data_IF_677847467004
#
_entry.id   IF_677847467004
#
_cell.length_a   1.000
_cell.length_b   1.000
_cell.length_c   1.000
_cell.angle_alpha   90.00
_cell.angle_beta   90.00
_cell.angle_gamma   90.00
#
_symmetry.space_group_name_H-M   'P 1'
#
loop_
_entity.id
_entity.type
_entity.pdbx_description
1 polymer ?
#
# COMPACT_ATOMS: atom_id res chain seq x y z
N UNK A 1 -3.01 2.28 -17.45
CA UNK A 1 -3.09 0.82 -17.75
C UNK A 1 -2.02 0.58 -15.75
N UNK A 2 -3.16 0.57 -15.11
CA UNK A 2 -2.43 0.45 -13.67
C UNK A 2 -1.02 -0.70 -12.99
N UNK A 3 -0.03 -0.01 -12.43
CA UNK A 3 0.45 -0.76 -12.09
C UNK A 3 0.51 -1.62 -10.98
N UNK A 4 0.80 -3.02 -11.35
CA UNK A 4 0.89 -4.14 -10.24
C UNK A 4 2.58 -4.77 -10.33
N UNK A 5 2.28 -5.52 -9.25
CA UNK A 5 3.70 -6.41 -8.42
C UNK A 5 3.16 -7.72 -8.21
N UNK A 6 3.43 -8.76 -9.36
CA UNK A 6 3.70 -10.17 -9.23
C UNK A 6 4.74 -10.47 -7.79
N UNK A 7 3.98 -11.34 -7.07
CA UNK A 7 4.71 -12.30 -6.33
C UNK A 7 4.66 -13.92 -7.13
N UNK A 8 5.90 -14.03 -7.13
CA UNK A 8 6.37 -15.89 -7.85
C UNK A 8 6.96 -16.64 -6.36
N UNK A 9 6.26 -17.89 -5.81
CA UNK A 9 7.24 -18.70 -5.55
C UNK A 9 6.73 -19.98 -6.62
N UNK A 10 8.10 -20.22 -7.23
CA UNK A 10 8.07 -20.90 -7.62
C UNK A 10 8.93 -22.20 -7.12
N UNK A 11 8.45 -23.83 -7.42
CA UNK A 11 9.34 -25.19 -7.06
C UNK A 11 10.81 -24.69 -7.24
N UNK A 12 11.49 -25.48 -6.45
CA UNK A 12 12.95 -25.39 -6.74
C UNK A 12 13.03 -26.38 -7.84
N UNK A 13 13.88 -25.74 -8.85
CA UNK A 13 13.91 -26.51 -10.41
C UNK A 13 15.60 -25.74 -10.82
N UNK A 14 15.90 -27.03 -11.92
CA UNK A 14 17.06 -26.65 -12.40
C UNK A 14 16.93 -25.28 -13.07
N UNK A 15 18.13 -24.72 -13.15
CA UNK A 15 18.21 -23.39 -13.71
C UNK A 15 18.02 -23.40 -15.15
N UNK A 16 17.82 -24.42 -16.11
CA UNK A 16 16.90 -24.52 -17.38
C UNK A 16 15.53 -24.38 -17.89
N UNK A 17 14.56 -25.32 -16.37
CA UNK A 17 13.35 -25.17 -16.49
C UNK A 17 13.23 -23.80 -15.61
N UNK A 18 13.84 -23.31 -14.59
CA UNK A 18 13.33 -22.00 -13.99
C UNK A 18 13.26 -21.09 -15.22
N UNK A 19 14.66 -21.04 -15.93
CA UNK A 19 14.27 -19.95 -17.31
C UNK A 19 12.80 -20.19 -17.51
N UNK A 20 12.78 -21.46 -18.34
CA UNK A 20 11.54 -21.89 -19.13
C UNK A 20 10.08 -21.59 -18.47
N UNK A 21 10.36 -21.53 -17.01
CA UNK A 21 8.63 -21.60 -16.54
C UNK A 21 9.08 -20.12 -16.32
N UNK A 22 9.62 -18.94 -15.96
CA UNK A 22 9.70 -17.57 -16.16
C UNK A 22 9.24 -17.26 -17.31
N UNK A 23 10.16 -17.89 -18.23
CA UNK A 23 9.24 -16.97 -19.67
C UNK A 23 8.08 -17.54 -20.38
N UNK A 24 7.47 -18.78 -19.19
CA UNK A 24 6.11 -19.03 -19.94
C UNK A 24 5.18 -17.60 -18.57
N UNK A 25 5.87 -17.80 -17.56
CA UNK A 25 5.15 -16.46 -16.68
C UNK A 25 5.29 -15.55 -17.30
N UNK A 26 6.24 -14.47 -17.84
CA UNK A 26 6.44 -13.56 -19.02
C UNK A 26 5.21 -13.03 -20.23
N UNK A 27 5.21 -14.61 -20.97
CA UNK A 27 4.65 -14.74 -22.04
C UNK A 27 2.75 -14.35 -21.71
N UNK A 28 2.51 -15.16 -20.23
CA UNK A 28 1.17 -15.03 -20.45
C UNK A 28 1.20 -13.73 -20.24
N UNK A 29 2.06 -12.59 -19.43
CA UNK A 29 1.48 -11.64 -19.02
C UNK A 29 1.19 -10.57 -20.58
N UNK A 30 2.06 -10.90 -21.23
CA UNK A 30 2.01 -10.34 -22.60
C UNK A 30 1.06 -10.21 -23.15
N UNK A 31 0.38 -12.22 -23.40
CA UNK A 31 -0.77 -12.25 -24.25
C UNK A 31 -1.92 -11.30 -23.56
N UNK A 32 -1.97 -11.21 -22.27
CA UNK A 32 -3.00 -10.49 -21.80
C UNK A 32 -2.81 -9.12 -22.05
N UNK A 33 -2.36 -8.58 -22.73
CA UNK A 33 -1.83 -6.71 -22.93
C UNK A 33 -1.31 -6.41 -22.03
N UNK A 34 -0.58 -6.94 -21.25
CA UNK A 34 0.18 -6.60 -19.62
C UNK A 34 1.83 -6.08 -20.72
N UNK A 35 2.38 -4.90 -19.99
CA UNK A 35 4.09 -4.81 -20.17
C UNK A 35 4.81 -4.97 -19.06
N UNK A 36 5.55 -5.48 -19.15
CA UNK A 36 6.74 -5.98 -17.95
C UNK A 36 8.03 -4.55 -17.98
N UNK A 37 7.42 -4.22 -16.42
CA UNK A 37 8.75 -3.29 -15.99
C UNK A 37 9.93 -3.63 -15.45
N UNK A 38 9.63 -4.30 -14.50
CA UNK A 38 10.60 -4.62 -13.56
C UNK A 38 11.08 -6.50 -13.16
N UNK A 39 11.83 -7.08 -13.43
CA UNK A 39 11.91 -8.40 -13.13
C UNK A 39 13.18 -8.73 -12.05
N UNK A 40 12.56 -8.94 -10.70
CA UNK A 40 14.09 -9.39 -9.76
C UNK A 40 13.85 -10.31 -9.24
N UNK A 41 14.92 -11.29 -9.21
CA UNK A 41 15.32 -13.08 -8.53
C UNK A 41 15.21 -12.48 -6.62
N UNK A 42 14.57 -12.89 -6.18
CA UNK A 42 14.98 -13.09 -4.69
C UNK A 42 15.40 -13.85 -4.03
N UNK A 43 15.83 -14.85 -4.48
CA UNK A 43 16.85 -16.10 -4.37
C UNK A 43 16.09 -17.10 -3.63
N UNK A 44 16.42 -18.54 -3.58
CA UNK A 44 15.85 -19.62 -3.17
C UNK A 44 15.94 -19.62 -1.65
N UNK A 45 14.83 -19.51 -0.92
CA UNK A 45 15.09 -19.85 0.45
C UNK A 45 13.83 -20.69 1.03
N UNK A 46 13.83 -21.35 2.13
CA UNK A 46 12.96 -22.04 2.52
C UNK A 46 11.68 -21.33 2.84
N UNK A 47 10.37 -22.55 2.31
CA UNK A 47 9.21 -21.65 2.64
C UNK A 47 8.80 -21.36 4.44
N UNK A 48 8.33 -20.10 4.47
CA UNK A 48 7.81 -19.83 6.26
C UNK A 48 6.90 -21.38 7.02
N UNK A 49 6.56 -22.21 6.15
CA UNK A 49 5.94 -23.03 6.19
C UNK A 49 5.28 -24.25 5.69
N UNK A 50 5.46 -25.12 5.55
CA UNK A 50 5.00 -26.62 4.41
C UNK A 50 3.69 -26.22 3.59
N UNK A 51 4.41 -25.96 2.05
CA UNK A 51 3.15 -25.56 1.41
C UNK A 51 3.21 -27.06 0.51
N UNK A 52 1.15 -27.41 -0.18
CA UNK A 52 0.83 -28.60 -0.68
C UNK A 52 0.91 -27.17 -2.06
N UNK A 53 1.29 -27.65 -3.35
CA UNK A 53 0.59 -27.17 -4.43
C UNK A 53 1.17 -28.18 -5.75
N UNK A 54 0.07 -28.52 -6.48
CA UNK A 54 -0.25 -29.51 -6.92
C UNK A 54 0.15 -31.04 -6.92
N UNK A 55 -0.62 -31.39 -5.57
CA UNK A 55 -0.35 -32.29 -4.88
C UNK A 55 1.34 -33.10 -4.45
N UNK A 56 1.67 -32.26 -4.42
CA UNK A 56 3.56 -32.20 -3.83
C UNK A 56 3.28 -31.23 -2.57
N UNK A 57 4.21 -31.75 -1.79
CA UNK A 57 4.81 -30.80 -0.58
C UNK A 57 6.04 -30.51 -0.80
N UNK A 58 5.97 -28.69 -0.42
CA UNK A 58 7.13 -28.22 -0.75
C UNK A 58 7.20 -27.69 0.42
N UNK A 59 9.25 -27.65 0.82
CA UNK A 59 9.75 -26.93 1.96
C UNK A 59 10.47 -25.90 1.43
N UNK A 60 10.83 -25.60 0.02
CA UNK A 60 12.05 -24.87 -0.25
C UNK A 60 11.05 -23.82 -1.52
N UNK A 61 11.00 -22.75 -1.91
CA UNK A 61 11.21 -22.23 -3.21
C UNK A 61 11.56 -20.96 -3.76
N UNK A 62 11.47 -20.82 -4.81
CA UNK A 62 12.73 -19.97 -5.22
C UNK A 62 11.25 -18.23 -5.40
N UNK A 63 11.89 -17.51 -5.67
CA UNK A 63 10.94 -16.41 -5.05
C UNK A 63 11.04 -15.34 -6.02
N UNK A 64 10.22 -14.46 -6.74
CA UNK A 64 10.86 -13.25 -7.54
C UNK A 64 9.45 -12.54 -7.56
N UNK A 65 9.81 -11.45 -7.96
CA UNK A 65 8.83 -10.07 -7.74
C UNK A 65 9.03 -9.99 -9.28
N UNK A 66 7.61 -9.30 -10.08
CA UNK A 66 7.79 -9.16 -11.26
C UNK A 66 6.65 -7.77 -11.62
N UNK A 67 7.41 -6.67 -11.48
CA UNK A 67 6.54 -5.38 -11.78
C UNK A 67 6.36 -5.47 -13.11
N UNK A 68 4.35 -5.25 -13.94
CA UNK A 68 3.83 -5.42 -15.25
C UNK A 68 3.22 -4.51 -15.08
N UNK A 69 3.03 -3.65 -15.70
CA UNK A 69 1.00 -2.86 -16.38
C UNK A 69 0.32 -4.11 -16.71
N UNK A 70 -1.14 -3.39 -16.20
CA UNK A 70 -1.85 -4.26 -17.20
C UNK A 70 -3.18 -3.82 -16.98
N UNK A 71 -4.15 -3.88 -17.75
CA UNK A 71 -5.84 -3.87 -17.58
C UNK A 71 -6.46 -4.48 -16.21
N UNK A 72 -6.98 -3.88 -15.64
CA UNK A 72 -8.06 -4.96 -14.47
C UNK A 72 -8.26 -5.74 -14.79
N UNK A 73 -9.19 -5.74 -16.39
CA UNK A 73 -10.10 -6.78 -16.96
C UNK A 73 -8.92 -8.25 -17.05
N UNK A 74 -7.71 -7.84 -16.92
CA UNK A 74 -6.94 -9.11 -17.45
C UNK A 74 -6.23 -10.05 -16.22
N UNK A 75 -6.65 -9.54 -14.78
CA UNK A 75 -6.00 -10.04 -13.77
C UNK A 75 -6.75 -11.60 -13.60
N UNK A 76 -7.97 -11.25 -13.54
CA UNK A 76 -8.63 -12.51 -13.13
C UNK A 76 -7.91 -13.79 -14.18
N UNK A 77 -8.29 -13.41 -15.58
CA UNK A 77 -8.03 -14.04 -16.26
C UNK A 77 -6.54 -14.76 -15.93
N UNK A 78 -5.26 -13.81 -16.04
CA UNK A 78 -3.62 -13.83 -15.28
C UNK A 78 -4.01 -15.11 -14.21
N UNK A 79 -4.67 -14.46 -13.09
CA UNK A 79 -4.36 -15.35 -11.84
C UNK A 79 -5.09 -16.65 -12.21
N UNK A 80 -5.88 -17.15 -12.99
CA UNK A 80 -6.31 -18.37 -13.12
C UNK A 80 -5.27 -19.34 -14.54
N UNK A 81 -4.56 -18.59 -15.06
CA UNK A 81 -3.32 -19.15 -15.90
C UNK A 81 -2.52 -19.73 -14.87
N UNK A 82 -2.40 -18.42 -13.89
CA UNK A 82 -1.06 -19.05 -13.06
C UNK A 82 -1.04 -19.84 -11.77
N UNK A 83 -2.83 -19.81 -11.61
CA UNK A 83 -2.94 -21.36 -11.07
C UNK A 83 -2.79 -22.66 -11.42
N UNK A 84 -3.03 -22.80 -13.05
CA UNK A 84 -2.99 -23.94 -13.48
C UNK A 84 -1.21 -24.82 -14.15
N UNK A 85 -0.08 -23.45 -13.78
CA UNK A 85 1.08 -23.92 -13.83
C UNK A 85 1.64 -24.40 -12.99
N UNK A 86 1.43 -26.14 -13.07
CA UNK A 86 2.70 -26.57 -11.79
C UNK A 86 3.58 -26.45 -11.52
N UNK A 87 4.56 -25.61 -12.33
CA UNK A 87 6.21 -25.06 -11.96
C UNK A 87 5.98 -23.98 -10.34
N UNK A 88 4.80 -23.22 -10.32
CA UNK A 88 4.44 -22.47 -9.49
C UNK A 88 3.85 -23.05 -8.14
N UNK A 89 3.90 -22.71 -7.22
CA UNK A 89 3.52 -22.89 -5.53
C UNK A 89 2.52 -22.01 -5.32
N UNK A 90 2.83 -20.62 -5.04
CA UNK A 90 2.02 -19.47 -5.35
C UNK A 90 1.85 -19.06 -6.05
N UNK A 91 1.30 -17.64 -6.70
CA UNK A 91 1.04 -16.66 -6.99
C UNK A 91 0.33 -15.73 -6.60
N UNK A 92 0.60 -14.29 -6.01
CA UNK A 92 -0.09 -13.03 -5.98
C UNK A 92 0.04 -11.93 -6.86
N UNK A 93 -0.60 -11.29 -7.36
CA UNK A 93 -0.84 -10.22 -8.14
C UNK A 93 -1.19 -9.18 -7.23
N UNK A 94 -0.67 -7.94 -6.52
CA UNK A 94 -0.74 -6.89 -5.56
C UNK A 94 -1.17 -5.54 -6.21
N UNK A 95 -1.89 -4.59 -6.17
CA UNK A 95 -1.67 -3.24 -6.96
C UNK A 95 -0.54 -2.40 -6.70
N UNK A 96 0.22 -2.28 -7.34
CA UNK A 96 1.12 -1.37 -6.72
C UNK A 96 0.12 0.28 -6.14
N UNK A 97 0.40 0.65 -5.26
CA UNK A 97 -0.35 1.66 -4.67
C UNK A 97 1.15 2.58 -4.60
N UNK A 98 1.01 3.82 -5.11
CA UNK A 98 2.12 4.83 -4.57
C UNK A 98 2.13 5.21 -3.36
N UNK A 99 3.27 5.19 -2.33
CA UNK A 99 2.65 4.72 -0.65
C UNK A 99 2.85 6.77 -0.65
N UNK A 100 1.75 7.29 -0.04
CA UNK A 100 1.65 8.33 0.73
C UNK A 100 2.71 8.55 1.19
N UNK A 101 3.32 9.71 0.48
CA UNK A 101 5.03 9.73 1.32
C UNK A 101 4.58 10.90 2.67
N UNK A 102 4.25 9.99 4.27
CA UNK A 102 4.21 10.83 5.01
C UNK A 102 5.50 10.68 5.96
N UNK A 103 6.06 12.04 6.03
CA UNK A 103 7.15 12.02 6.96
C UNK A 103 6.62 11.50 8.48
N UNK A 104 8.11 10.75 8.71
CA UNK A 104 7.89 10.00 10.34
C UNK A 104 7.73 11.23 11.29
N UNK A 105 6.77 11.75 11.64
CA UNK A 105 6.46 12.51 13.37
C UNK A 105 7.03 11.67 14.38
N UNK A 106 7.48 10.62 14.74
CA UNK A 106 7.51 9.64 15.41
C UNK A 106 8.23 10.32 16.55
N UNK A 107 9.32 10.94 16.19
CA UNK A 107 10.31 12.21 17.15
C UNK A 107 9.61 12.66 17.94
N UNK A 108 8.98 13.82 16.99
CA UNK A 108 8.10 15.14 17.48
C UNK A 108 6.76 14.55 18.53
N UNK A 109 6.07 13.39 18.23
CA UNK A 109 5.33 12.92 19.38
C UNK A 109 5.78 12.14 20.55
N UNK A 110 7.00 11.23 20.36
CA UNK A 110 7.47 11.07 21.68
C UNK A 110 7.90 11.63 22.29
N UNK A 111 7.89 13.17 22.24
CA UNK A 111 8.48 13.81 23.27
C UNK A 111 7.53 13.97 24.44
N UNK A 112 8.16 14.58 25.21
CA UNK A 112 6.82 15.43 26.60
C UNK A 112 6.15 16.15 26.14
N UNK A 113 4.56 16.26 26.97
CA UNK A 113 3.35 16.73 26.11
C UNK A 113 3.69 18.45 26.01
N UNK A 114 4.67 18.77 27.18
CA UNK A 114 4.87 20.30 27.11
C UNK A 114 5.79 20.87 25.81
N UNK A 115 6.45 19.59 25.24
CA UNK A 115 7.49 19.83 24.09
C UNK A 115 6.94 19.23 22.46
N UNK A 116 5.56 19.13 22.59
CA UNK A 116 5.17 18.66 21.47
C UNK A 116 4.02 20.20 20.74
N UNK A 117 4.50 20.22 19.57
CA UNK A 117 3.89 21.25 18.66
C UNK A 117 2.33 21.20 18.61
N UNK A 118 1.95 20.30 18.58
CA UNK A 118 0.22 20.28 18.63
C UNK A 118 -0.24 20.32 19.81
N UNK A 119 0.30 20.31 20.83
CA UNK A 119 -0.42 20.91 22.11
C UNK A 119 -0.13 21.98 22.71
N UNK A 120 0.79 22.82 22.18
CA UNK A 120 1.25 24.03 21.97
C UNK A 120 0.36 24.89 21.34
N UNK A 121 -0.20 23.71 20.37
CA UNK A 121 -1.13 24.74 19.19
C UNK A 121 -2.47 24.73 20.02
N UNK A 122 -3.08 23.63 20.77
CA UNK A 122 -4.19 23.76 20.98
C UNK A 122 -3.70 24.62 22.72
N UNK A 123 -3.03 24.78 23.79
CA UNK A 123 -3.07 25.89 24.49
C UNK A 123 -3.06 26.71 24.10
N UNK A 124 -2.76 27.57 22.73
CA UNK A 124 -2.27 28.87 22.16
C UNK A 124 -4.00 29.05 21.66
N UNK A 125 -4.77 27.88 21.02
CA UNK A 125 -5.67 27.97 20.18
C UNK A 125 -6.93 28.24 21.60
N UNK A 126 -6.88 27.88 22.50
CA UNK A 126 -7.49 27.60 23.92
C UNK A 126 -7.57 28.90 24.37
N UNK A 127 -6.09 29.58 24.47
CA UNK A 127 -6.35 30.71 25.08
C UNK A 127 -6.44 31.80 24.32
N UNK A 128 -7.19 31.95 23.02
CA UNK A 128 -7.61 32.88 22.44
C UNK A 128 -8.85 33.20 22.59
N UNK A 129 -9.41 33.85 23.48
CA UNK A 129 -10.73 34.52 24.12
C UNK A 129 -11.58 34.57 23.26
N UNK A 130 -12.44 34.14 23.26
CA UNK A 130 -13.94 34.26 22.07
C UNK A 130 -14.47 35.12 22.78
N UNK A 131 -14.53 36.64 22.78
CA UNK A 131 -14.82 37.42 23.00
C UNK A 131 -16.30 37.33 22.12
N UNK A 132 -17.04 36.65 22.52
CA UNK A 132 -19.02 36.99 21.86
C UNK A 132 -19.31 38.38 22.19
N UNK A 133 -18.92 39.09 21.39
CA UNK A 133 -19.19 40.41 21.14
C UNK A 133 -20.76 40.69 20.72
N UNK A 134 -21.85 40.32 22.18
CA UNK A 134 -23.49 40.53 22.14
C UNK A 134 -23.59 41.72 21.40
N UNK A 135 -24.39 42.05 20.44
CA UNK A 135 -24.92 43.01 19.92
C UNK A 135 -26.32 43.08 20.10
N UNK A 136 -25.90 44.18 21.02
CA UNK A 136 -27.43 44.62 21.88
C UNK A 136 -28.33 45.45 20.56
N UNK A 137 -29.39 44.52 20.08
CA UNK A 137 -30.19 45.13 18.73
C UNK A 137 -31.47 45.75 19.94
N UNK A 138 -30.79 46.82 20.14
CA UNK A 138 -32.12 47.74 20.90
C UNK A 138 -32.33 48.91 19.82
N UNK A 139 -32.95 49.30 19.02
CA UNK A 139 -33.21 50.83 17.86
C UNK A 139 -33.70 51.89 19.28
N UNK A 140 -32.54 52.63 19.86
CA UNK A 140 -33.11 53.87 19.54
C UNK A 140 -33.81 54.24 21.22
N UNK A 141 -32.93 53.73 22.24
CA UNK A 141 -33.03 54.50 23.38
C UNK A 141 -31.55 55.01 24.35
N UNK A 142 -31.08 56.05 23.92
CA UNK A 142 -29.91 56.84 24.88
C UNK A 142 -30.55 58.08 25.35
N UNK A 143 -31.72 57.21 26.30
CA UNK A 143 -32.40 58.31 27.60
C UNK A 143 -31.94 57.52 28.42
N UNK A 144 -30.83 58.01 29.33
CA UNK A 144 -30.50 57.66 30.70
C UNK A 144 -31.40 58.77 31.75
N UNK A 145 -32.20 58.70 32.57
CA UNK A 145 -33.20 59.67 32.83
C UNK A 145 -32.70 59.89 34.45
N UNK A 146 -31.59 59.95 34.55
CA UNK A 146 -30.68 60.02 35.78
C UNK A 146 -29.39 61.18 36.10
N UNK A 147 -29.36 62.13 34.98
CA UNK A 147 -28.53 62.85 34.48
C UNK A 147 -29.38 63.84 34.83
N UNK A 148 -28.72 64.42 35.74
CA UNK A 148 -29.54 65.53 36.49
C UNK A 148 -28.26 66.57 36.10
#
# INVERSE_FOLDING_TARGET
MPLYELSLTLRTLSRPELIASLKRSAETILQQGGVLRQFVSLGTNPLPFKMKAHNVWHREGTYFVMKFDAPSSAIENLNDEFKRDIDLIRSHVVRCEEPVKHECTLEEEMKPPAYRKDVQQLIEEGRKVIRHKFKQNTPGFDFYPFQK
#
